data_IF_489854711760
#
_entry.id   IF_489854711760
#
_cell.length_a   1.000
_cell.length_b   1.000
_cell.length_c   1.000
_cell.angle_alpha   90.00
_cell.angle_beta   90.00
_cell.angle_gamma   90.00
#
_symmetry.space_group_name_H-M   'P 1'
#
loop_
_entity.id
_entity.type
_entity.pdbx_description
1 polymer ?
#
# COMPACT_ATOMS: atom_id res chain seq x y z
N UNK A 1 -35.18 0.07 -5.85
CA UNK A 1 -34.22 -0.74 -6.31
C UNK A 1 -33.12 -0.65 -4.93
N UNK A 2 -32.78 0.47 -4.32
CA UNK A 2 -31.92 0.84 -3.01
C UNK A 2 -32.20 0.30 -1.88
N UNK A 3 -33.81 0.09 -1.73
CA UNK A 3 -34.05 -0.08 -0.39
C UNK A 3 -33.92 -1.82 -0.86
N UNK A 4 -34.08 -2.96 -1.55
CA UNK A 4 -33.52 -4.12 -1.90
C UNK A 4 -31.91 -4.36 -1.45
N UNK A 5 -31.03 -3.48 -1.80
CA UNK A 5 -29.93 -3.85 -1.40
C UNK A 5 -29.42 -3.12 0.17
N UNK A 6 -30.20 -2.33 0.82
CA UNK A 6 -30.15 -2.01 2.30
C UNK A 6 -30.71 -3.45 3.07
N UNK A 7 -31.85 -4.17 2.55
CA UNK A 7 -32.34 -5.27 3.34
C UNK A 7 -31.45 -6.49 3.03
N UNK A 8 -30.98 -6.86 1.96
CA UNK A 8 -29.88 -7.47 1.34
C UNK A 8 -28.78 -7.75 2.43
N UNK A 9 -28.16 -6.42 2.39
CA UNK A 9 -27.16 -5.48 3.64
C UNK A 9 -27.49 -6.48 5.17
N UNK A 10 -28.78 -5.90 5.48
CA UNK A 10 -29.55 -6.06 6.47
C UNK A 10 -29.30 -8.03 6.90
N UNK A 11 -29.64 -8.73 6.02
CA UNK A 11 -29.99 -9.89 5.76
C UNK A 11 -28.61 -10.51 5.81
N UNK A 12 -27.48 -10.60 5.18
CA UNK A 12 -26.23 -11.01 5.60
C UNK A 12 -25.57 -10.71 6.54
N UNK A 13 -25.74 -8.92 7.34
CA UNK A 13 -25.11 -8.60 8.36
C UNK A 13 -25.42 -9.17 9.32
N UNK A 14 -27.29 -9.97 9.74
CA UNK A 14 -27.63 -10.63 10.73
C UNK A 14 -26.82 -11.73 10.57
N UNK A 15 -26.90 -12.25 9.69
CA UNK A 15 -26.28 -14.00 9.74
C UNK A 15 -24.53 -13.87 10.43
N UNK A 16 -23.92 -12.58 9.90
CA UNK A 16 -22.72 -12.52 10.60
C UNK A 16 -22.50 -12.15 12.14
N UNK A 17 -23.60 -11.37 12.32
CA UNK A 17 -23.88 -11.17 13.64
C UNK A 17 -24.19 -12.24 14.86
N UNK A 18 -24.96 -12.63 13.97
CA UNK A 18 -25.44 -14.28 15.11
C UNK A 18 -24.36 -15.53 15.10
N UNK A 19 -23.92 -15.38 14.11
CA UNK A 19 -22.23 -16.57 13.93
C UNK A 19 -21.12 -16.05 13.53
N UNK A 20 -21.12 -15.11 13.71
CA UNK A 20 -19.68 -14.86 13.31
C UNK A 20 -19.23 -13.25 13.63
N UNK A 21 -19.84 -12.78 14.54
CA UNK A 21 -19.57 -11.91 14.95
C UNK A 21 -17.71 -11.60 15.60
N UNK A 22 -17.20 -10.69 14.68
CA UNK A 22 -15.75 -10.37 15.18
C UNK A 22 -14.44 -11.72 14.93
N UNK A 23 -15.19 -12.49 13.83
CA UNK A 23 -14.61 -13.39 12.99
C UNK A 23 -14.18 -12.99 11.65
N UNK A 24 -13.07 -13.35 10.87
CA UNK A 24 -13.23 -13.16 9.39
C UNK A 24 -14.35 -13.71 8.59
N UNK A 25 -14.86 -14.40 8.51
CA UNK A 25 -16.27 -14.72 7.62
C UNK A 25 -17.23 -15.64 8.25
N UNK A 26 -18.10 -15.81 7.87
CA UNK A 26 -19.14 -15.73 8.24
C UNK A 26 -19.02 -17.41 7.04
N UNK A 27 -19.68 -18.79 7.84
CA UNK A 27 -20.21 -20.27 7.18
C UNK A 27 -21.62 -19.86 7.55
N UNK A 28 -22.34 -19.65 6.39
CA UNK A 28 -23.91 -18.88 6.60
C UNK A 28 -24.94 -20.81 6.66
N UNK A 29 -24.33 -22.00 5.84
CA UNK A 29 -25.04 -23.12 5.86
C UNK A 29 -24.28 -23.59 7.24
N UNK A 30 -23.57 -23.83 7.74
CA UNK A 30 -23.10 -23.96 8.72
C UNK A 30 -23.44 -23.48 9.98
N UNK A 31 -23.66 -22.57 10.28
CA UNK A 31 -23.72 -21.05 11.38
C UNK A 31 -22.60 -20.97 12.06
N UNK A 32 -21.65 -21.00 11.20
CA UNK A 32 -20.30 -20.68 11.99
C UNK A 32 -19.14 -19.88 11.22
N UNK A 33 -17.77 -19.92 11.36
CA UNK A 33 -17.01 -18.92 10.96
C UNK A 33 -15.72 -19.67 10.36
N UNK A 34 -14.90 -19.13 9.88
CA UNK A 34 -13.61 -19.24 9.55
C UNK A 34 -12.18 -18.03 9.78
N UNK A 35 -11.63 -18.75 9.78
CA UNK A 35 -10.50 -17.52 10.40
C UNK A 35 -9.18 -17.91 9.60
N UNK A 36 -8.64 -16.65 9.06
CA UNK A 36 -7.35 -16.61 8.26
C UNK A 36 -6.31 -15.50 8.58
N UNK A 37 -7.15 -14.12 8.89
CA UNK A 37 -6.55 -13.11 9.82
C UNK A 37 -6.41 -13.21 10.97
N UNK A 38 -7.66 -13.72 11.65
CA UNK A 38 -7.94 -13.39 12.84
C UNK A 38 -8.26 -12.44 13.51
N UNK A 39 -8.75 -11.06 12.27
CA UNK A 39 -8.50 -9.89 12.80
C UNK A 39 -10.16 -9.23 12.86
N UNK A 40 -11.43 -10.18 11.93
CA UNK A 40 -12.68 -9.75 11.81
C UNK A 40 -12.45 -9.03 10.69
N UNK A 41 -12.38 -9.66 9.73
CA UNK A 41 -12.31 -8.97 8.55
C UNK A 41 -13.51 -8.71 8.26
N UNK A 42 -14.49 -9.43 8.13
CA UNK A 42 -16.05 -9.44 7.53
C UNK A 42 -16.32 -7.83 7.73
N UNK A 43 -16.12 -7.72 9.38
CA UNK A 43 -16.74 -6.33 9.97
C UNK A 43 -15.96 -5.02 8.99
N UNK A 44 -14.74 -5.08 9.30
CA UNK A 44 -13.78 -4.38 9.00
C UNK A 44 -13.95 -3.81 7.19
N UNK A 45 -14.25 -4.77 6.59
CA UNK A 45 -14.50 -4.49 5.01
C UNK A 45 -15.88 -4.34 4.84
N UNK A 46 -16.46 -3.99 6.05
CA UNK A 46 -18.49 -3.51 5.70
C UNK A 46 -18.43 -2.14 6.37
N UNK A 47 -17.10 -1.86 6.64
CA UNK A 47 -17.70 -0.31 7.77
C UNK A 47 -17.79 0.90 7.07
N UNK A 48 -16.76 1.14 5.59
CA UNK A 48 -17.53 1.53 5.02
C UNK A 48 -18.48 1.71 3.71
N UNK A 49 -19.24 0.55 3.50
CA UNK A 49 -20.65 0.42 2.81
C UNK A 49 -21.46 0.48 4.18
N UNK A 50 -21.42 -0.02 5.26
CA UNK A 50 -22.54 0.54 6.48
C UNK A 50 -22.37 2.30 6.49
N UNK A 51 -21.72 2.95 6.44
CA UNK A 51 -21.60 4.01 6.22
C UNK A 51 -22.62 4.61 4.85
N UNK A 52 -21.89 4.63 3.82
CA UNK A 52 -22.74 4.60 2.52
C UNK A 52 -24.16 4.55 2.71
N UNK A 53 -24.55 2.98 3.20
CA UNK A 53 -26.06 2.80 2.92
C UNK A 53 -26.87 3.44 4.04
N UNK A 54 -25.98 4.24 4.99
CA UNK A 54 -26.68 5.04 6.01
C UNK A 54 -26.93 4.07 7.13
N UNK A 55 -26.31 3.13 7.16
CA UNK A 55 -26.42 1.96 8.29
C UNK A 55 -25.80 2.51 9.79
N UNK A 56 -26.25 3.32 10.35
CA UNK A 56 -25.57 4.45 11.54
C UNK A 56 -25.35 3.48 12.82
N UNK A 57 -26.35 2.87 13.30
CA UNK A 57 -26.88 1.85 14.20
C UNK A 57 -26.16 0.59 14.12
N UNK A 58 -25.80 0.25 12.86
CA UNK A 58 -24.80 -1.25 12.96
C UNK A 58 -23.75 -0.56 12.74
N UNK A 59 -23.23 0.45 12.07
CA UNK A 59 -22.14 1.43 12.36
C UNK A 59 -21.22 1.15 13.06
N UNK A 60 -21.82 2.25 14.21
CA UNK A 60 -21.72 2.06 15.67
C UNK A 60 -21.28 0.97 16.41
N UNK A 61 -22.40 -0.33 16.39
CA UNK A 61 -21.47 -1.75 17.23
C UNK A 61 -20.71 -2.23 16.44
N UNK A 62 -20.08 -2.10 15.01
CA UNK A 62 -18.99 -2.13 14.86
C UNK A 62 -17.44 -1.23 15.11
N UNK A 63 -18.08 0.28 15.16
CA UNK A 63 -16.99 1.15 15.39
C UNK A 63 -16.67 0.59 17.08
N UNK A 64 -17.51 0.18 17.90
CA UNK A 64 -17.25 -0.13 18.83
C UNK A 64 -16.07 -1.65 19.34
N UNK A 65 -16.72 -2.83 18.26
CA UNK A 65 -15.58 -3.67 18.10
C UNK A 65 -14.01 -3.15 17.80
N UNK A 66 -14.28 -2.41 16.70
CA UNK A 66 -12.75 -1.62 16.18
C UNK A 66 -12.25 -1.09 17.41
N UNK A 67 -13.05 -0.17 17.96
CA UNK A 67 -11.97 0.25 19.35
C UNK A 67 -11.51 -0.75 20.62
N UNK A 68 -12.53 -1.80 21.24
CA UNK A 68 -12.51 -2.61 22.11
C UNK A 68 -11.84 -4.00 21.59
N UNK A 69 -11.76 -4.46 20.37
CA UNK A 69 -11.20 -6.29 19.92
C UNK A 69 -10.70 -6.10 19.16
N UNK A 70 -10.22 -5.08 18.68
CA UNK A 70 -9.50 -5.13 17.29
C UNK A 70 -7.79 -5.12 17.73
N UNK A 71 -7.07 -6.13 17.86
CA UNK A 71 -5.84 -6.22 18.33
C UNK A 71 -4.87 -6.75 17.36
N UNK A 72 -3.76 -6.03 16.62
CA UNK A 72 -2.69 -6.64 15.40
C UNK A 72 -1.30 -7.25 16.32
N UNK A 73 -1.95 -7.90 17.65
CA UNK A 73 -0.90 -8.62 18.44
C UNK A 73 -0.37 -10.53 18.02
N UNK A 74 -1.92 -10.74 16.84
CA UNK A 74 -1.54 -12.30 16.80
C UNK A 74 -0.32 -12.19 16.20
N UNK A 75 0.26 -13.61 16.17
CA UNK A 75 1.43 -14.20 16.06
C UNK A 75 1.24 -14.94 14.69
N UNK A 76 0.35 -14.56 13.71
CA UNK A 76 -0.42 -15.17 12.59
C UNK A 76 0.44 -14.93 11.42
N UNK A 77 0.87 -15.47 10.37
CA UNK A 77 0.75 -15.44 8.79
C UNK A 77 -0.21 -15.14 8.23
N UNK A 78 -0.03 -13.57 7.75
CA UNK A 78 -1.16 -13.21 6.76
C UNK A 78 -0.84 -12.40 5.40
N UNK A 79 -1.73 -12.82 4.48
CA UNK A 79 -1.50 -12.03 3.33
C UNK A 79 -1.54 -11.05 3.28
N UNK A 80 -0.82 -10.09 2.39
CA UNK A 80 -0.20 -8.76 2.41
C UNK A 80 -1.61 -8.60 1.74
N UNK A 81 -1.10 -8.64 0.51
CA UNK A 81 -2.16 -8.17 -0.43
C UNK A 81 -3.32 -7.86 -0.03
N UNK A 82 -3.90 -9.00 0.50
CA UNK A 82 -5.32 -9.09 0.88
C UNK A 82 -5.02 -8.33 2.38
N UNK A 83 -4.26 -8.02 3.25
CA UNK A 83 -4.43 -7.51 4.41
C UNK A 83 -4.47 -5.34 4.08
N UNK A 84 -3.95 -5.35 3.09
CA UNK A 84 -3.86 -3.95 2.69
C UNK A 84 -4.82 -3.53 2.19
N UNK A 85 -5.71 -4.25 1.06
CA UNK A 85 -6.89 -3.67 0.42
C UNK A 85 -8.06 -3.70 1.00
N UNK A 86 -8.18 -4.75 2.30
CA UNK A 86 -8.86 -4.86 2.93
C UNK A 86 -8.99 -4.66 4.07
N UNK A 87 -7.93 -4.91 5.20
CA UNK A 87 -8.15 -3.83 6.31
C UNK A 87 -7.76 -2.26 6.59
N UNK A 88 -6.26 -1.98 5.74
CA UNK A 88 -6.12 -0.67 5.54
C UNK A 88 -6.70 -0.03 5.06
N UNK A 89 -7.15 -0.44 3.20
CA UNK A 89 -7.97 -0.33 2.80
C UNK A 89 -9.56 0.68 3.79
N UNK A 90 -10.12 -0.43 4.37
CA UNK A 90 -11.31 -0.15 4.76
C UNK A 90 -11.12 0.26 6.15
N UNK A 91 -10.30 0.23 7.20
CA UNK A 91 -9.98 1.46 7.92
C UNK A 91 -9.73 3.10 7.40
N UNK A 92 -8.90 2.99 6.34
CA UNK A 92 -8.73 4.44 5.73
C UNK A 92 -9.82 5.14 4.80
N UNK A 93 -10.42 4.19 4.70
CA UNK A 93 -12.29 4.64 3.64
C UNK A 93 -12.99 5.23 4.40
N UNK A 94 -13.22 4.19 5.76
CA UNK A 94 -14.55 4.29 6.93
C UNK A 94 -13.61 6.01 7.70
N UNK A 95 -12.33 6.15 7.98
CA UNK A 95 -11.65 7.26 8.36
C UNK A 95 -11.97 8.35 7.67
N UNK A 96 -11.64 8.41 6.07
CA UNK A 96 -12.44 9.71 5.54
C UNK A 96 -14.14 10.47 5.17
N UNK A 97 -14.59 9.01 5.34
CA UNK A 97 -16.17 8.91 5.09
C UNK A 97 -16.76 9.68 6.51
N UNK A 98 -16.09 9.06 7.45
CA UNK A 98 -16.73 9.20 8.85
C UNK A 98 -16.19 10.59 9.65
N UNK A 99 -14.89 10.99 9.18
CA UNK A 99 -14.17 11.68 10.26
C UNK A 99 -13.83 11.35 11.58
N UNK A 100 -13.99 10.00 11.87
CA UNK A 100 -13.92 9.42 13.09
C UNK A 100 -11.82 9.01 13.25
N UNK A 101 -11.46 9.99 14.13
CA UNK A 101 -9.87 9.31 14.32
C UNK A 101 -9.45 8.43 14.22
N UNK A 102 -10.39 6.98 15.17
CA UNK A 102 -10.30 6.33 15.85
C UNK A 102 -9.78 5.03 14.36
N UNK A 103 -10.04 5.30 13.71
CA UNK A 103 -9.92 4.11 12.18
C UNK A 103 -8.47 4.73 11.86
N UNK A 104 -8.26 5.84 11.38
CA UNK A 104 -6.70 6.30 11.13
C UNK A 104 -5.42 5.50 12.32
N UNK A 105 -5.97 6.08 13.37
CA UNK A 105 -5.36 5.52 14.38
C UNK A 105 -5.23 4.19 14.42
N UNK A 106 -5.79 3.39 13.56
CA UNK A 106 -5.93 1.66 13.82
C UNK A 106 -4.95 1.59 13.05
N UNK A 107 -5.38 1.82 11.89
CA UNK A 107 -4.41 2.14 10.36
C UNK A 107 -3.00 2.96 10.26
N UNK A 108 -2.70 3.48 11.28
CA UNK A 108 -1.42 4.31 11.68
C UNK A 108 -0.43 3.24 12.10
N UNK A 109 -0.80 3.50 14.26
CA UNK A 109 -0.29 2.88 14.76
C UNK A 109 -0.30 1.14 15.33
N UNK A 110 -1.42 0.74 14.87
CA UNK A 110 -1.63 -0.76 15.05
C UNK A 110 -1.24 -1.52 14.05
N UNK A 111 -1.30 -0.71 12.86
CA UNK A 111 -1.56 -1.83 11.88
C UNK A 111 0.52 -1.79 11.48
N UNK A 112 1.41 -0.76 12.11
CA UNK A 112 2.45 -1.13 11.75
C UNK A 112 3.36 -2.32 12.12
N UNK A 113 2.25 -2.70 13.59
CA UNK A 113 2.98 -4.65 14.10
C UNK A 113 2.62 -5.48 13.18
N UNK A 114 1.81 -5.00 12.26
CA UNK A 114 1.19 -6.36 11.36
C UNK A 114 2.05 -6.23 9.90
N UNK A 115 3.06 -4.31 9.82
CA UNK A 115 3.13 -4.95 8.90
C UNK A 115 5.08 -5.24 8.39
N UNK A 116 5.13 -5.89 9.22
CA UNK A 116 6.28 -6.88 8.89
C UNK A 116 6.16 -8.14 8.30
N UNK A 117 5.30 -8.09 7.93
CA UNK A 117 4.79 -9.16 6.36
C UNK A 117 4.68 -7.88 5.35
N UNK A 118 5.64 -7.70 4.76
CA UNK A 118 5.48 -6.75 3.48
C UNK A 118 5.70 -6.89 2.11
N UNK A 119 5.25 -7.78 0.76
CA UNK A 119 5.38 -7.43 -0.23
C UNK A 119 6.07 -6.15 -0.66
N UNK A 120 6.80 -6.03 -1.22
CA UNK A 120 7.72 -4.93 -1.74
C UNK A 120 6.40 -3.75 -2.78
N UNK A 121 5.39 -4.74 -3.19
CA UNK A 121 4.19 -3.86 -3.80
C UNK A 121 3.69 -2.76 -3.03
N UNK A 122 3.55 -3.16 -2.34
CA UNK A 122 2.51 -2.10 -0.63
C UNK A 122 4.00 -0.92 -0.87
N UNK A 123 4.62 -0.83 -1.41
CA UNK A 123 5.95 0.35 -0.89
C UNK A 123 4.98 1.71 -2.28
N UNK A 124 4.18 1.14 -3.26
CA UNK A 124 3.61 2.05 -3.91
C UNK A 124 2.45 3.64 -3.45
N UNK A 125 1.88 2.63 -2.03
CA UNK A 125 1.07 3.08 -1.12
C UNK A 125 1.49 4.45 -0.53
N UNK A 126 3.06 4.60 -0.51
CA UNK A 126 3.21 6.02 0.33
C UNK A 126 3.04 7.08 -1.01
N UNK A 127 3.83 6.94 -2.25
CA UNK A 127 3.67 7.89 -3.01
C UNK A 127 2.36 8.25 -3.61
N UNK A 128 1.24 7.00 -3.36
CA UNK A 128 -0.20 7.57 -4.00
C UNK A 128 -0.79 8.43 -2.52
N UNK A 129 -0.41 8.28 -1.49
CA UNK A 129 -1.02 9.08 -0.24
C UNK A 129 -0.35 10.43 -0.66
N UNK A 130 1.16 10.45 -0.52
CA UNK A 130 1.07 11.78 -0.85
C UNK A 130 0.90 12.35 -2.14
N UNK A 131 0.43 11.88 -2.81
CA UNK A 131 0.11 12.57 -4.37
C UNK A 131 -1.50 13.35 -3.69
N UNK A 132 -2.03 12.10 -3.19
CA UNK A 132 -3.35 12.61 -2.81
C UNK A 132 -3.65 13.78 -1.89
N UNK A 133 -2.68 13.69 -0.75
CA UNK A 133 -2.18 14.95 -0.16
C UNK A 133 -1.81 15.97 -0.77
N UNK A 134 -0.60 16.57 -1.64
CA UNK A 134 -0.88 17.11 -2.42
C UNK A 134 -1.84 17.40 -3.25
N UNK A 135 -2.77 16.81 -3.67
CA UNK A 135 -4.07 17.09 -4.37
C UNK A 135 -5.06 17.72 -3.50
N UNK A 136 -5.18 18.02 -2.33
CA UNK A 136 -6.37 18.69 -1.43
C UNK A 136 -6.71 17.58 -0.62
N UNK A 137 -6.58 16.34 -0.35
CA UNK A 137 -7.05 15.39 0.42
C UNK A 137 -5.89 15.67 2.14
N UNK A 138 -6.59 15.13 2.95
CA UNK A 138 -6.36 15.67 4.11
C UNK A 138 -4.75 15.55 4.84
N UNK A 139 -4.37 16.41 5.46
CA UNK A 139 -2.42 16.51 6.04
C UNK A 139 -2.13 14.71 6.81
N UNK A 140 -3.23 14.44 6.49
CA UNK A 140 -3.19 12.74 7.78
C UNK A 140 -2.61 11.76 6.74
N UNK A 141 -2.92 11.98 5.37
CA UNK A 141 -2.67 11.34 4.19
C UNK A 141 -1.05 11.59 4.19
N UNK A 142 0.11 13.10 4.65
CA UNK A 142 0.93 12.84 4.34
C UNK A 142 2.02 12.23 5.46
N UNK A 143 1.23 12.71 6.71
CA UNK A 143 1.80 11.86 7.95
C UNK A 143 1.75 10.41 8.10
N UNK A 144 0.78 9.71 7.26
CA UNK A 144 0.65 8.36 6.73
C UNK A 144 2.04 7.99 5.82
N UNK A 145 2.13 8.71 4.83
CA UNK A 145 3.07 8.74 3.73
C UNK A 145 4.29 8.74 4.20
N UNK A 146 4.47 9.42 5.03
CA UNK A 146 5.92 9.56 5.62
C UNK A 146 6.12 8.99 6.82
N UNK A 147 5.54 7.97 7.59
CA UNK A 147 5.53 6.89 8.39
C UNK A 147 5.90 5.79 7.12
N UNK A 148 4.82 5.67 6.25
CA UNK A 148 5.11 3.98 5.44
C UNK A 148 6.28 4.20 4.36
N UNK A 149 6.62 5.40 4.15
CA UNK A 149 7.77 5.31 3.55
C UNK A 149 9.20 5.11 4.17
N UNK A 150 9.20 5.37 5.12
CA UNK A 150 10.24 4.79 6.11
C UNK A 150 10.09 3.33 6.57
N UNK A 151 8.96 3.07 6.71
CA UNK A 151 8.99 1.43 6.42
C UNK A 151 9.87 0.57 5.68
N UNK A 152 9.32 1.39 4.08
CA UNK A 152 9.60 0.59 3.40
C UNK A 152 10.92 0.79 2.83
N UNK A 153 11.75 2.07 3.13
CA UNK A 153 13.07 2.37 2.94
C UNK A 153 13.79 1.43 4.18
N UNK A 154 13.12 1.10 5.26
CA UNK A 154 13.39 -0.23 6.45
C UNK A 154 13.86 -1.62 5.82
N UNK A 155 12.54 -1.82 4.99
CA UNK A 155 12.93 -3.02 4.34
C UNK A 155 14.38 -3.44 2.89
N UNK A 156 14.70 -2.70 2.91
CA UNK A 156 16.22 -2.31 1.94
C UNK A 156 17.44 -2.42 3.08
N UNK A 157 17.32 -1.45 4.22
CA UNK A 157 18.28 -0.90 4.85
C UNK A 157 18.74 -2.64 5.61
N UNK A 158 17.63 -3.26 6.71
CA UNK A 158 17.40 -4.19 7.08
C UNK A 158 18.26 -5.70 6.36
N UNK A 159 18.18 -5.69 4.94
CA UNK A 159 19.07 -6.53 4.26
C UNK A 159 20.47 -6.21 3.86
N UNK A 160 21.24 -7.23 4.37
CA UNK A 160 22.43 -7.64 4.17
C UNK A 160 22.82 -6.58 2.53
N UNK A 161 22.12 -7.00 1.86
CA UNK A 161 22.19 -6.46 -0.04
C UNK A 161 22.30 -4.86 0.31
N UNK A 162 21.09 -4.75 1.10
CA UNK A 162 20.24 -3.23 0.89
C UNK A 162 19.52 -3.44 -0.29
N UNK A 163 18.70 -4.84 -0.73
CA UNK A 163 17.85 -4.86 -1.55
C UNK A 163 16.67 -5.44 -1.01
N UNK A 164 15.42 -4.55 -0.93
CA UNK A 164 14.40 -5.51 -0.05
C UNK A 164 14.13 -6.62 -0.94
N UNK A 165 13.49 -8.00 -0.38
CA UNK A 165 12.98 -8.48 -1.24
C UNK A 165 11.50 -8.71 -1.53
N UNK A 166 11.63 -9.95 -2.03
CA UNK A 166 9.90 -9.81 -2.69
C UNK A 166 8.55 -9.69 -1.84
N UNK A 167 9.08 -10.11 -0.54
CA UNK A 167 8.35 -10.69 0.19
C UNK A 167 8.86 -10.62 1.63
N UNK A 168 8.77 -9.68 2.57
CA UNK A 168 9.66 -9.60 3.80
C UNK A 168 8.23 -10.44 4.71
N UNK A 169 8.70 -11.45 5.44
CA UNK A 169 8.40 -12.14 6.57
C UNK A 169 8.85 -12.02 7.78
N UNK A 170 8.89 -12.00 9.14
CA UNK A 170 9.51 -12.02 10.14
C UNK A 170 9.96 -13.58 10.62
N UNK A 171 10.03 -14.66 9.69
CA UNK A 171 10.82 -15.32 9.58
C UNK A 171 11.20 -15.65 8.19
N UNK A 172 12.06 -14.83 7.44
CA UNK A 172 12.44 -15.08 6.11
C UNK A 172 12.13 -16.57 5.65
N UNK A 173 11.27 -16.86 4.71
CA UNK A 173 11.45 -18.14 4.68
C UNK A 173 12.36 -17.81 3.00
N UNK A 174 13.41 -19.11 2.88
CA UNK A 174 14.38 -18.97 1.56
C UNK A 174 13.90 -18.75 -0.15
N UNK A 175 12.59 -18.86 -0.11
CA UNK A 175 11.63 -18.66 -1.11
C UNK A 175 11.20 -17.42 -1.30
N UNK A 176 11.66 -16.42 -0.39
CA UNK A 176 10.97 -15.29 -0.69
C UNK A 176 12.10 -14.20 -0.96
N UNK A 177 13.23 -14.38 -0.65
CA UNK A 177 14.19 -13.63 -0.81
C UNK A 177 14.76 -12.81 -2.17
N UNK A 178 14.16 -13.03 -2.60
CA UNK A 178 14.14 -12.74 -4.10
C UNK A 178 13.93 -11.31 -4.72
N UNK A 179 14.75 -10.53 -5.22
CA UNK A 179 14.07 -8.86 -5.68
C UNK A 179 14.26 -9.21 -6.88
N UNK A 180 13.43 -8.55 -7.62
CA UNK A 180 13.09 -8.48 -9.14
C UNK A 180 13.12 -7.19 -9.87
N UNK A 181 14.06 -6.21 -9.29
CA UNK A 181 14.16 -4.79 -9.22
C UNK A 181 12.75 -3.80 -9.43
N UNK A 182 12.33 -4.44 -8.54
CA UNK A 182 10.77 -3.69 -8.29
C UNK A 182 10.58 -2.29 -8.37
N UNK A 183 9.70 -1.43 -8.71
CA UNK A 183 10.08 0.35 -8.41
C UNK A 183 9.36 0.62 -7.64
N UNK A 184 8.79 0.26 -7.08
CA UNK A 184 7.19 0.68 -5.54
C UNK A 184 7.86 1.42 -4.74
N UNK A 185 9.30 1.52 -4.41
CA UNK A 185 9.77 2.22 -2.94
C UNK A 185 10.94 3.37 -3.61
N UNK A 186 11.23 3.30 -4.68
CA UNK A 186 11.86 4.56 -5.79
C UNK A 186 10.49 5.44 -6.09
N UNK A 187 9.16 4.74 -6.79
CA UNK A 187 8.31 5.31 -7.42
C UNK A 187 8.07 6.46 -5.74
N UNK A 188 7.53 5.88 -4.70
CA UNK A 188 7.18 6.62 -3.36
C UNK A 188 8.29 7.61 -3.30
N UNK A 189 9.95 7.38 -3.21
CA UNK A 189 10.59 8.19 -2.55
C UNK A 189 10.85 9.29 -3.77
N UNK A 190 10.26 9.00 -5.00
CA UNK A 190 10.45 10.18 -5.99
C UNK A 190 9.10 11.16 -5.50
N UNK A 191 7.95 11.02 -5.77
CA UNK A 191 6.72 11.47 -4.84
C UNK A 191 7.06 12.54 -3.73
N UNK A 192 7.65 11.53 -2.41
CA UNK A 192 7.83 12.22 -1.68
C UNK A 192 9.15 13.60 -1.75
N UNK A 193 9.92 13.42 -2.35
CA UNK A 193 10.39 14.39 -2.63
C UNK A 193 10.13 15.15 -3.47
N UNK A 194 9.50 15.42 -4.15
CA UNK A 194 8.41 16.29 -4.92
C UNK A 194 7.94 16.94 -4.33
N UNK A 195 7.35 16.33 -3.26
CA UNK A 195 5.95 17.27 -2.14
C UNK A 195 6.90 17.63 -0.67
N UNK A 196 8.14 17.70 -0.85
CA UNK A 196 8.55 18.17 0.69
C UNK A 196 9.87 18.66 0.21
N UNK A 197 10.49 18.23 -0.59
CA UNK A 197 11.74 18.48 -0.41
C UNK A 197 12.69 18.13 0.11
N UNK A 198 12.74 17.16 1.25
CA UNK A 198 13.65 16.62 1.96
C UNK A 198 14.83 15.82 1.22
N UNK A 199 15.74 16.07 0.92
CA UNK A 199 16.80 15.51 0.19
C UNK A 199 17.51 14.13 0.86
N UNK A 200 16.47 13.78 2.19
CA UNK A 200 16.80 12.20 2.55
C UNK A 200 16.24 11.39 1.61
N UNK A 201 15.08 11.52 0.97
CA UNK A 201 14.74 10.52 -0.23
C UNK A 201 15.44 10.03 -1.13
N UNK A 202 16.45 11.17 -1.57
CA UNK A 202 17.38 11.40 -2.88
C UNK A 202 18.17 10.01 -2.19
N UNK A 203 18.99 10.62 -0.87
CA UNK A 203 19.91 10.03 -0.35
C UNK A 203 19.73 8.59 -0.11
N UNK A 204 18.30 7.85 0.25
CA UNK A 204 17.87 7.11 0.38
C UNK A 204 17.36 5.97 -1.35
N UNK A 205 17.28 6.80 -1.96
CA UNK A 205 17.23 6.63 -3.39
C UNK A 205 18.77 6.13 -4.24
N UNK A 206 19.36 6.97 -3.64
CA UNK A 206 20.84 6.83 -4.40
C UNK A 206 21.73 5.13 -3.74
N UNK A 207 21.44 4.65 -2.25
CA UNK A 207 21.66 4.13 -1.70
C UNK A 207 21.25 2.79 -2.67
N UNK A 208 19.79 2.51 -2.54
CA UNK A 208 19.42 1.89 -3.50
C UNK A 208 20.01 1.28 -4.93
N UNK A 209 20.34 2.66 -5.45
CA UNK A 209 21.04 2.52 -6.73
C UNK A 209 22.21 2.01 -6.69
N UNK A 210 23.09 2.51 -5.75
CA UNK A 210 24.64 2.22 -5.52
C UNK A 210 24.57 0.36 -5.07
N UNK A 211 23.38 0.18 -4.23
CA UNK A 211 22.96 -1.73 -4.13
C UNK A 211 22.92 -2.36 -5.11
N UNK A 212 21.77 -1.90 -6.62
CA UNK A 212 21.51 -2.68 -7.72
C UNK A 212 22.63 -2.37 -8.58
N UNK A 213 23.68 -1.47 -8.51
CA UNK A 213 24.91 -1.60 -9.50
C UNK A 213 25.45 -2.80 -8.53
N UNK A 214 25.80 -2.77 -7.36
CA UNK A 214 26.30 -3.74 -6.97
C UNK A 214 26.33 -5.13 -6.82
N UNK A 215 24.93 -5.79 -6.50
CA UNK A 215 24.32 -6.53 -6.25
C UNK A 215 23.97 -7.65 -7.78
N UNK A 216 23.42 -6.78 -8.53
CA UNK A 216 22.82 -7.14 -9.62
C UNK A 216 23.72 -7.05 -10.80
N UNK A 217 24.39 -6.25 -11.07
CA UNK A 217 24.90 -5.56 -12.37
C UNK A 217 26.05 -7.31 -12.73
N UNK A 218 25.57 -7.91 -13.73
CA UNK A 218 26.69 -8.80 -14.64
C UNK A 218 27.26 -7.95 -15.84
N UNK A 219 28.62 -8.83 -16.14
CA UNK A 219 29.31 -8.15 -17.31
C UNK A 219 29.34 -9.96 -18.47
N UNK A 220 29.20 -9.61 -19.02
CA UNK A 220 28.97 -10.48 -20.23
C UNK A 220 29.68 -10.01 -21.73
N UNK A 221 30.84 -10.28 -21.63
CA UNK A 221 31.69 -9.20 -22.77
C UNK A 221 31.95 -7.76 -22.82
N UNK A 222 31.53 -7.17 -23.16
CA UNK A 222 31.69 -5.67 -23.10
C UNK A 222 30.58 -5.41 -22.17
N UNK A 223 29.81 -5.64 -22.22
CA UNK A 223 28.29 -4.99 -21.31
C UNK A 223 27.47 -5.69 -20.30
N UNK A 224 26.98 -5.07 -19.44
CA UNK A 224 26.59 -4.78 -18.52
C UNK A 224 25.22 -5.49 -18.35
N UNK A 225 24.65 -6.60 -17.77
CA UNK A 225 23.43 -6.89 -17.29
C UNK A 225 23.15 -7.07 -16.36
N UNK A 226 21.61 -6.49 -16.10
CA UNK A 226 21.16 -6.39 -14.37
C UNK A 226 19.97 -7.87 -14.15
N UNK A 227 20.74 -8.61 -13.58
CA UNK A 227 19.87 -9.81 -13.19
C UNK A 227 18.55 -9.46 -11.74
N UNK A 228 17.82 -10.55 -11.77
CA UNK A 228 16.97 -10.63 -10.44
C UNK A 228 17.50 -11.97 -9.88
N UNK A 229 17.62 -11.53 -8.89
CA UNK A 229 17.65 -12.37 -7.45
C UNK A 229 19.05 -12.27 -6.98
N UNK A 230 18.65 -12.01 -5.67
CA UNK A 230 19.75 -12.09 -4.37
C UNK A 230 19.56 -13.28 -3.71
N UNK A 231 20.52 -13.53 -3.16
CA UNK A 231 20.71 -15.06 -2.24
C UNK A 231 20.59 -16.31 -3.07
N UNK A 232 19.90 -16.38 -4.58
CA UNK A 232 19.81 -16.96 -5.68
C UNK A 232 20.83 -16.99 -6.78
N UNK A 233 21.22 -18.32 -7.21
CA UNK A 233 21.86 -17.74 -8.63
C UNK A 233 21.37 -16.68 -9.35
N UNK A 234 21.71 -15.79 -9.95
CA UNK A 234 21.06 -14.59 -10.98
C UNK A 234 20.43 -15.24 -11.70
N UNK A 235 18.95 -14.83 -11.47
CA UNK A 235 17.71 -15.45 -12.70
C UNK A 235 18.32 -14.48 -13.75
N UNK A 236 18.34 -15.33 -15.05
CA UNK A 236 19.01 -14.58 -16.62
C UNK A 236 17.39 -13.80 -16.93
N UNK A 237 17.23 -12.99 -16.36
CA UNK A 237 15.97 -11.97 -16.43
C UNK A 237 16.28 -10.40 -15.90
N UNK A 238 15.58 -9.64 -16.44
CA UNK A 238 15.60 -8.23 -16.53
C UNK A 238 14.11 -7.61 -17.00
N UNK A 239 13.31 -7.43 -15.72
CA UNK A 239 12.27 -6.89 -16.06
C UNK A 239 11.91 -6.00 -16.92
N UNK A 240 10.62 -5.48 -17.91
CA UNK A 240 10.90 -4.57 -18.25
C UNK A 240 10.73 -3.23 -17.78
N UNK A 241 9.93 -3.40 -16.36
CA UNK A 241 9.84 -2.11 -15.69
C UNK A 241 10.98 -1.81 -15.11
N UNK A 242 12.01 -2.42 -14.68
CA UNK A 242 13.29 -1.94 -14.45
C UNK A 242 13.77 -0.69 -15.07
N UNK A 243 13.19 -0.72 -16.36
CA UNK A 243 13.83 0.53 -17.51
C UNK A 243 12.41 1.25 -17.51
N UNK A 244 11.64 0.70 -17.65
CA UNK A 244 10.24 1.83 -17.18
C UNK A 244 9.60 2.40 -16.65
N UNK A 245 10.03 2.15 -15.35
CA UNK A 245 9.57 2.67 -14.26
C UNK A 245 10.81 3.03 -13.11
N UNK A 246 11.71 1.60 -12.55
CA UNK A 246 12.84 2.01 -11.59
C UNK A 246 13.70 3.37 -11.88
N UNK A 247 14.04 2.52 -13.15
CA UNK A 247 15.11 3.89 -13.69
C UNK A 247 14.47 5.34 -13.89
N UNK A 248 13.06 5.19 -14.67
CA UNK A 248 12.55 6.45 -14.55
C UNK A 248 12.35 7.61 -13.12
N UNK A 249 12.48 6.76 -12.40
CA UNK A 249 11.93 7.62 -11.17
C UNK A 249 13.08 7.94 -10.71
N UNK A 250 14.12 6.97 -10.32
CA UNK A 250 15.49 7.37 -9.83
C UNK A 250 15.66 8.85 -11.01
N UNK A 251 15.86 8.92 -12.22
CA UNK A 251 16.44 9.69 -13.06
C UNK A 251 15.38 11.20 -12.28
N UNK A 252 14.47 11.33 -12.14
CA UNK A 252 13.00 12.11 -12.05
C UNK A 252 13.33 12.77 -10.35
N UNK A 253 13.95 11.67 -9.56
CA UNK A 253 14.02 11.84 -8.40
C UNK A 253 15.19 12.54 -8.29
N UNK A 254 16.33 12.19 -8.75
CA UNK A 254 17.70 13.07 -8.92
C UNK A 254 17.35 14.14 -9.64
N UNK A 255 17.03 14.46 -10.54
CA UNK A 255 16.71 15.82 -11.55
C UNK A 255 16.81 17.15 -10.64
N UNK A 256 17.54 17.69 -10.59
CA UNK A 256 17.61 19.22 -10.33
C UNK A 256 16.60 19.84 -11.25
N UNK A 257 15.65 20.12 -12.18
CA UNK A 257 14.06 20.17 -13.03
C UNK A 257 13.38 19.72 -11.91
N UNK A 258 12.87 20.51 -11.38
CA UNK A 258 11.54 19.81 -10.27
C UNK A 258 10.37 20.03 -11.43
N UNK A 259 10.52 20.63 -12.43
CA UNK A 259 9.46 21.06 -13.56
C UNK A 259 9.29 19.99 -14.50
N UNK A 260 10.54 19.34 -14.81
CA UNK A 260 10.50 17.98 -15.67
C UNK A 260 9.30 17.14 -14.76
N UNK A 261 8.21 16.70 -15.99
CA UNK A 261 7.26 15.98 -15.29
C UNK A 261 7.02 17.07 -14.45
N UNK A 262 5.94 17.93 -14.49
CA UNK A 262 5.51 18.08 -13.53
C UNK A 262 3.84 17.82 -13.12
N UNK A 263 3.78 17.42 -11.78
CA UNK A 263 2.64 16.45 -11.22
C UNK A 263 1.35 17.17 -10.75
N UNK A 264 1.28 18.67 -11.39
CA UNK A 264 -0.11 19.31 -11.80
C UNK A 264 -0.49 18.88 -13.11
N UNK A 265 0.65 18.96 -13.96
CA UNK A 265 0.09 18.48 -15.73
C UNK A 265 -0.20 17.08 -15.77
N UNK A 266 1.12 16.26 -15.30
CA UNK A 266 0.76 14.92 -15.64
C UNK A 266 0.59 14.05 -14.39
N UNK A 267 0.25 13.35 -14.79
CA UNK A 267 -0.21 11.81 -13.49
C UNK A 267 0.26 10.40 -13.99
N UNK A 268 0.99 10.03 -13.56
CA UNK A 268 1.69 8.50 -14.08
C UNK A 268 0.72 7.29 -14.08
N UNK A 269 0.52 6.08 -14.99
CA UNK A 269 -0.17 5.32 -14.93
C UNK A 269 0.76 4.33 -14.31
N UNK A 270 0.04 3.10 -13.80
CA UNK A 270 0.96 2.32 -12.79
C UNK A 270 1.89 1.43 -13.26
N UNK A 271 2.55 2.09 -14.32
CA UNK A 271 4.07 1.46 -14.86
C UNK A 271 4.84 2.58 -15.67
N UNK A 272 4.84 3.94 -14.98
CA UNK A 272 5.36 5.01 -14.19
C UNK A 272 5.29 5.43 -16.08
N UNK A 273 4.25 5.38 -16.99
CA UNK A 273 3.96 6.35 -18.17
C UNK A 273 3.01 7.66 -17.59
N UNK A 274 3.95 9.15 -18.09
CA UNK A 274 3.27 10.42 -17.69
C UNK A 274 2.10 10.39 -18.70
N UNK A 275 0.80 10.65 -18.43
CA UNK A 275 -0.70 10.87 -19.22
C UNK A 275 -0.81 12.03 -18.65
N UNK A 276 -1.28 13.10 -19.59
CA UNK A 276 -1.61 14.53 -19.23
C UNK A 276 -2.80 14.62 -18.28
N UNK A 277 -2.98 15.18 -17.46
CA UNK A 277 -4.23 15.87 -16.60
C UNK A 277 -5.32 16.24 -17.78
N UNK A 278 -6.77 15.93 -17.85
CA UNK A 278 -7.44 16.59 -18.51
C UNK A 278 -7.89 17.86 -17.88
N UNK A 279 -7.47 18.78 -18.25
CA UNK A 279 -7.85 20.32 -17.43
C UNK A 279 -9.18 20.55 -18.05
N UNK A 280 -10.30 20.50 -17.24
CA UNK A 280 -11.34 20.83 -17.22
C UNK A 280 -11.74 22.35 -17.29
N UNK A 281 -12.01 22.80 -19.02
CA UNK A 281 -12.71 24.19 -18.65
C UNK A 281 -14.21 23.91 -18.15
N UNK A 282 -14.21 24.97 -16.90
CA UNK A 282 -15.37 25.18 -15.99
C UNK A 282 -16.02 25.95 -16.56
N UNK A 283 -15.77 26.58 -17.75
CA UNK A 283 -16.87 27.93 -19.01
C UNK A 283 -17.38 26.91 -20.11
N UNK A 284 -17.33 26.06 -20.35
CA UNK A 284 -17.16 25.24 -21.46
C UNK A 284 -17.72 23.45 -21.25
N UNK A 285 -17.24 23.28 -20.01
CA UNK A 285 -18.08 21.92 -19.87
C UNK A 285 -17.18 20.51 -20.74
N UNK A 286 -16.64 20.94 -21.16
CA UNK A 286 -16.21 19.99 -22.34
C UNK A 286 -14.46 19.35 -21.77
N UNK A 287 -14.44 17.57 -22.02
CA UNK A 287 -12.67 17.46 -21.77
C UNK A 287 -11.92 18.02 -23.07
#
# INVERSE_FOLDING_TARGET
TIQAVIEAFRHAWKGYKDFAWGHDELKPLSKSYSEWFGLGLTLIDALDTMWILGLKEEFEEARKWVANDLAFDKNVDVNLFESTIRILGGLLSTYHLSGDSLFLEKAVSDYKSCLVLQDHLVCFLPGTLALGAHNGLTADHMKLAEALIETCYQMYAQVETGLSPEIVHFNLHPADRHNLLRPETVESLFYMYRFTGDKKYQDWGWEILQNFNKYTRVRSGHNALILTELYSLPRDKMESFFLGETLKYMFLLFSDDIDLINLDKYVFNTEAHPLPIWVVDHDTGLW
#
